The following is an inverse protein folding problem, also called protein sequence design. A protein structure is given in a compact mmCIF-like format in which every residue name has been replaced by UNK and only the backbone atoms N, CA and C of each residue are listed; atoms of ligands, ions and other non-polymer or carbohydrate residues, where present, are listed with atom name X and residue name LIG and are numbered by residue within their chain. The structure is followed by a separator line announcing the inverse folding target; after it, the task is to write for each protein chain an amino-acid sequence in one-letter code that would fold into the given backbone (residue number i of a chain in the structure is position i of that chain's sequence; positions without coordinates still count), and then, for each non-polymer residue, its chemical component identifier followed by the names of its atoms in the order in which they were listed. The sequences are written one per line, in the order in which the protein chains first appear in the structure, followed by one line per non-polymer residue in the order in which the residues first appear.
data_IF_430069480062
#
_entry.id   IF_430069480062
#
_cell.length_a   1.000
_cell.length_b   1.000
_cell.length_c   1.000
_cell.angle_alpha   90.00
_cell.angle_beta   90.00
_cell.angle_gamma   90.00
#
_symmetry.space_group_name_H-M   'P 1'
#
loop_
_entity.id
_entity.type
_entity.pdbx_description
1 polymer ?
#
# COMPACT_ATOMS: atom_id res chain seq x y z
N UNK A 1 -1.74 -0.77 13.07
CA UNK A 1 -0.79 0.57 12.89
C UNK A 1 -0.73 1.41 14.28
N UNK A 2 -1.63 1.02 15.23
CA UNK A 2 -1.28 1.82 16.59
C UNK A 2 -0.05 1.59 16.92
N UNK A 3 0.10 0.22 17.21
CA UNK A 3 1.62 -0.11 17.90
C UNK A 3 2.67 -0.17 16.90
N UNK A 4 2.87 -0.24 15.77
CA UNK A 4 3.54 -0.17 14.86
C UNK A 4 4.32 1.82 14.73
N UNK A 5 3.82 2.93 15.30
CA UNK A 5 4.00 4.02 15.50
C UNK A 5 4.49 4.03 17.08
N UNK A 6 3.97 3.02 17.30
CA UNK A 6 4.14 4.14 19.35
C UNK A 6 5.19 4.52 19.36
N UNK A 7 6.67 3.96 18.74
CA UNK A 7 8.12 4.02 19.33
C UNK A 7 8.06 5.79 18.69
N UNK A 8 7.40 6.07 17.66
CA UNK A 8 7.56 7.80 17.02
C UNK A 8 6.12 8.33 16.93
N UNK A 9 5.69 8.01 18.32
CA UNK A 9 4.07 9.09 18.16
C UNK A 9 4.37 10.22 18.26
N UNK A 10 3.60 10.92 18.30
CA UNK A 10 3.54 12.55 18.41
C UNK A 10 4.14 13.37 17.07
N UNK A 11 4.86 12.27 15.87
CA UNK A 11 5.20 13.02 15.25
C UNK A 11 4.45 13.05 13.76
N UNK A 12 4.55 14.02 13.15
CA UNK A 12 3.89 14.32 11.50
C UNK A 12 3.51 12.83 11.12
N UNK A 13 4.30 12.37 10.94
CA UNK A 13 4.75 11.30 10.48
C UNK A 13 3.80 10.19 10.80
N UNK A 14 3.94 9.70 12.00
CA UNK A 14 2.94 8.88 12.93
C UNK A 14 1.45 9.74 12.53
N UNK A 15 1.10 10.60 12.72
CA UNK A 15 -0.21 10.99 12.58
C UNK A 15 -0.64 10.67 10.60
N UNK A 16 0.56 10.85 9.80
CA UNK A 16 0.30 10.42 8.38
C UNK A 16 -0.20 8.81 8.22
N UNK A 17 0.64 8.39 8.78
CA UNK A 17 0.57 6.59 8.64
C UNK A 17 -0.83 6.23 9.53
N UNK A 18 -0.89 6.67 10.29
CA UNK A 18 -2.25 6.54 11.00
C UNK A 18 -3.49 7.05 10.16
N UNK A 19 -3.63 8.37 9.69
CA UNK A 19 -4.24 8.23 8.61
C UNK A 19 -4.62 7.66 7.40
N UNK A 20 -3.85 6.80 6.48
CA UNK A 20 -3.57 5.91 5.78
C UNK A 20 -3.91 4.43 6.28
N UNK A 21 -3.65 4.69 7.24
CA UNK A 21 -4.68 3.23 7.94
C UNK A 21 -5.90 3.12 8.08
N UNK A 22 -6.39 4.38 7.85
CA UNK A 22 -7.79 4.54 8.68
C UNK A 22 -8.33 4.50 6.55
N UNK A 23 -7.76 5.08 5.65
CA UNK A 23 -7.98 4.59 4.11
C UNK A 23 -8.00 3.31 3.53
N UNK A 24 -6.87 2.90 4.77
CA UNK A 24 -6.56 1.18 4.26
C UNK A 24 -7.64 0.19 4.68
N UNK A 25 -8.39 0.90 5.60
CA UNK A 25 -9.41 0.07 6.59
C UNK A 25 -10.91 0.06 5.41
N UNK A 26 -11.09 1.32 5.25
CA UNK A 26 -12.52 1.59 4.32
C UNK A 26 -12.17 0.72 3.26
N UNK A 27 -10.89 0.73 2.34
CA UNK A 27 -11.02 -0.61 0.88
C UNK A 27 -11.60 -1.17 1.77
N UNK A 28 -11.02 -2.39 2.73
CA UNK A 28 -10.81 -3.56 3.40
C UNK A 28 -12.81 -3.91 3.56
N UNK A 29 -13.32 -2.74 4.05
CA UNK A 29 -14.69 -2.66 4.29
C UNK A 29 -15.52 -2.59 3.11
N UNK A 30 -15.21 -1.84 1.61
CA UNK A 30 -15.39 -1.69 0.30
C UNK A 30 -15.26 -3.16 -0.59
N UNK A 31 -14.32 -3.56 -0.37
CA UNK A 31 -13.88 -4.88 -1.00
C UNK A 31 -14.58 -5.98 -0.01
N UNK A 32 -15.05 -6.44 0.77
CA UNK A 32 -16.28 -6.97 1.34
C UNK A 32 -17.23 -6.65 1.06
N UNK A 33 -18.23 -5.43 1.24
CA UNK A 33 -19.20 -5.27 0.43
C UNK A 33 -18.63 -6.14 -1.40
N UNK A 34 -18.30 -5.39 -1.80
CA UNK A 34 -17.92 -5.61 -3.15
C UNK A 34 -18.34 -7.34 -3.46
N UNK A 35 -17.13 -8.17 -2.69
CA UNK A 35 -16.96 -9.47 -2.34
C UNK A 35 -18.17 -10.43 -2.06
N UNK A 36 -19.09 -9.23 -1.21
CA UNK A 36 -19.85 -10.10 -0.87
C UNK A 36 -21.33 -10.30 -2.07
N UNK A 37 -20.91 -9.52 -2.77
CA UNK A 37 -22.17 -9.44 -4.28
C UNK A 37 -21.39 -9.92 -5.30
N UNK A 38 -20.36 -9.83 -5.77
CA UNK A 38 -19.28 -10.59 -6.47
C UNK A 38 -19.12 -11.82 -6.36
N UNK A 39 -19.33 -13.22 -7.41
CA UNK A 39 -18.93 -14.40 -6.70
C UNK A 39 -17.17 -14.38 -7.39
N UNK A 40 -17.00 -13.55 -7.91
CA UNK A 40 -15.20 -13.38 -8.53
C UNK A 40 -14.20 -13.64 -7.68
N UNK A 41 -13.41 -14.57 -7.31
CA UNK A 41 -12.93 -14.30 -6.63
C UNK A 41 -10.56 -14.63 -7.37
N UNK A 42 -9.75 -14.03 -6.62
CA UNK A 42 -8.53 -14.63 -6.47
C UNK A 42 -8.66 -15.74 -6.35
N UNK A 43 -7.52 -16.76 -6.94
CA UNK A 43 -7.03 -17.69 -6.35
C UNK A 43 -5.99 -17.99 -5.77
N UNK A 44 -6.34 -19.14 -4.82
CA UNK A 44 -5.52 -18.96 -3.48
C UNK A 44 -4.08 -19.06 -3.95
N UNK A 45 -3.20 -17.94 -3.61
CA UNK A 45 -1.41 -18.34 -3.86
C UNK A 45 -1.60 -17.98 -5.35
N UNK A 46 -2.24 -16.83 -5.91
CA UNK A 46 -2.20 -16.67 -7.37
C UNK A 46 -0.68 -15.90 -7.15
N UNK A 47 -0.53 -14.86 -6.42
CA UNK A 47 0.91 -14.00 -6.88
C UNK A 47 1.40 -13.62 -7.67
N UNK A 48 0.53 -13.26 -9.27
CA UNK A 48 0.80 -12.98 -10.56
C UNK A 48 0.97 -11.58 -10.48
N UNK A 49 0.19 -11.40 -9.74
CA UNK A 49 -0.32 -9.22 -10.02
C UNK A 49 1.90 -8.80 -9.42
N UNK A 50 2.66 -9.90 -8.65
CA UNK A 50 3.77 -9.65 -8.08
C UNK A 50 5.32 -9.93 -9.49
N UNK A 51 5.19 -10.58 -10.22
CA UNK A 51 5.42 -11.60 -10.82
C UNK A 51 6.41 -10.53 -11.82
N UNK A 52 6.03 -9.52 -12.66
CA UNK A 52 6.42 -8.54 -13.67
C UNK A 52 5.91 -7.27 -13.13
N UNK A 53 5.66 -6.43 -12.03
CA UNK A 53 4.97 -5.61 -11.23
C UNK A 53 5.83 -5.07 -10.55
N UNK A 54 6.56 -3.85 -10.06
CA UNK A 54 6.22 -3.09 -9.00
C UNK A 54 5.89 -1.81 -8.65
N UNK A 55 5.44 -1.62 -7.61
CA UNK A 55 4.58 -0.70 -7.81
C UNK A 55 5.00 0.65 -7.40
N UNK A 56 4.47 1.78 -8.27
CA UNK A 56 5.25 3.12 -7.92
C UNK A 56 4.12 3.46 -6.58
N UNK A 57 4.39 4.20 -5.36
CA UNK A 57 4.11 4.21 -4.04
C UNK A 57 3.87 6.09 -3.70
N UNK A 58 3.05 6.58 -2.77
CA UNK A 58 3.90 7.72 -2.81
C UNK A 58 4.46 7.59 -1.08
N UNK A 59 5.26 8.42 -1.07
CA UNK A 59 6.20 8.48 0.46
C UNK A 59 5.47 7.84 1.65
N UNK A 60 3.96 8.16 1.83
CA UNK A 60 3.32 7.76 3.06
C UNK A 60 2.90 6.13 3.47
N UNK A 61 2.51 5.97 1.91
CA UNK A 61 2.74 4.73 1.65
C UNK A 61 3.85 3.50 1.69
N UNK A 62 5.11 4.04 1.52
CA UNK A 62 6.85 3.62 2.27
C UNK A 62 6.79 3.84 3.53
N UNK A 63 6.00 4.71 3.83
CA UNK A 63 6.88 4.95 5.15
C UNK A 63 5.33 3.92 6.41
N UNK A 64 3.93 3.81 5.78
CA UNK A 64 2.99 2.61 6.64
C UNK A 64 3.79 1.49 6.03
N UNK A 65 4.05 0.93 5.12
CA UNK A 65 5.07 -0.76 4.81
C UNK A 65 6.44 -0.48 5.61
N UNK A 66 7.09 0.68 6.26
CA UNK A 66 8.39 0.62 6.67
C UNK A 66 8.23 0.38 8.45
N UNK A 67 7.19 1.28 8.84
CA UNK A 67 6.74 1.07 9.82
C UNK A 67 6.66 -0.35 10.28
N UNK A 68 5.71 -1.13 9.73
CA UNK A 68 4.94 -2.18 9.53
C UNK A 68 6.43 -3.65 9.80
N UNK A 69 7.06 -3.13 8.76
CA UNK A 69 8.46 -4.04 8.50
C UNK A 69 9.12 -3.79 9.71
N UNK A 70 10.07 -2.83 10.30
CA UNK A 70 10.61 -2.29 11.53
C UNK A 70 9.63 -3.39 12.77
N UNK A 71 8.29 -3.13 12.61
CA UNK A 71 7.82 -3.88 13.91
C UNK A 71 7.83 -5.44 13.43
N UNK A 72 7.75 -6.18 12.53
CA UNK A 72 7.17 -6.94 11.93
C UNK A 72 7.94 -8.08 12.10
N UNK A 73 9.18 -7.52 11.14
CA UNK A 73 10.38 -8.00 10.57
C UNK A 73 11.78 -7.20 10.25
N UNK A 74 11.95 -6.70 11.85
CA UNK A 74 12.89 -5.77 11.61
C UNK A 74 14.02 -6.16 11.20
N UNK A 75 15.05 -7.34 11.28
CA UNK A 75 15.69 -7.57 10.34
C UNK A 75 16.11 -7.52 9.14
N UNK A 76 14.53 -8.18 8.34
CA UNK A 76 14.19 -7.71 7.28
C UNK A 76 14.58 -6.49 6.63
N UNK A 77 13.73 -5.62 7.49
CA UNK A 77 13.98 -3.86 7.38
C UNK A 77 15.01 -3.71 6.64
N UNK A 78 16.05 -3.48 8.21
CA UNK A 78 17.97 -3.38 7.96
C UNK A 78 18.38 -4.12 6.82
N UNK A 79 18.12 -5.41 5.84
CA UNK A 79 18.60 -5.47 4.97
C UNK A 79 18.04 -4.87 3.64
N UNK A 80 16.50 -4.36 3.76
CA UNK A 80 16.24 -3.28 2.88
C UNK A 80 16.88 -2.16 2.62
N UNK A 81 17.64 -1.94 4.02
CA UNK A 81 17.85 -0.55 4.01
C UNK A 81 19.45 -0.19 3.45
N UNK A 82 20.18 -1.43 3.55
CA UNK A 82 21.39 -1.68 2.90
C UNK A 82 21.16 -2.36 1.60
N UNK A 83 20.08 -2.40 0.85
CA UNK A 83 20.10 -2.20 -0.18
C UNK A 83 20.08 -3.95 -0.88
N UNK A 84 19.75 -5.03 0.34
CA UNK A 84 19.69 -6.44 0.13
C UNK A 84 18.25 -6.74 0.09
N UNK A 85 17.93 -6.77 -1.10
CA UNK A 85 16.61 -7.62 -1.36
C UNK A 85 16.05 -8.84 -1.32
N UNK A 86 15.15 -9.51 -1.60
CA UNK A 86 14.86 -10.65 -1.15
C UNK A 86 15.19 -11.63 -2.88
N UNK A 87 15.88 -12.57 -2.78
CA UNK A 87 16.81 -12.77 -3.79
C UNK A 87 15.64 -14.27 -4.74
N UNK A 88 14.76 -14.50 -3.88
CA UNK A 88 13.99 -15.95 -4.04
C UNK A 88 12.51 -14.88 -4.59
N UNK A 89 13.15 -14.16 -6.14
CA UNK A 89 12.44 -13.88 -7.22
C UNK A 89 11.79 -14.49 -8.52
N UNK A 90 11.12 -14.29 -9.01
CA UNK A 90 11.23 -14.63 -10.64
C UNK A 90 11.62 -13.53 -11.27
N UNK A 91 11.25 -12.35 -11.23
CA UNK A 91 11.95 -11.13 -12.13
C UNK A 91 13.13 -9.73 -11.03
N UNK A 92 14.30 -10.06 -10.85
CA UNK A 92 14.65 -9.17 -9.77
C UNK A 92 14.97 -7.73 -10.32
N UNK A 93 14.29 -7.63 -11.72
CA UNK A 93 14.36 -6.15 -12.36
C UNK A 93 13.17 -5.70 -12.70
N UNK A 94 11.55 -6.17 -12.84
CA UNK A 94 10.70 -5.60 -13.09
C UNK A 94 9.65 -6.07 -12.04
N UNK A 95 9.66 -7.57 -11.11
CA UNK A 95 8.89 -7.51 -10.35
C UNK A 95 9.28 -6.77 -9.16
N UNK A 96 8.61 -7.26 -8.08
CA UNK A 96 8.41 -6.63 -6.77
C UNK A 96 9.50 -7.38 -5.52
N UNK A 97 9.81 -6.78 -4.95
CA UNK A 97 11.34 -7.07 -4.60
C UNK A 97 10.57 -7.85 -2.94
N UNK A 98 9.49 -7.59 -2.80
CA UNK A 98 8.84 -8.29 -1.48
C UNK A 98 7.72 -9.94 -1.72
N UNK A 99 8.28 -10.15 -3.24
CA UNK A 99 7.59 -11.49 -3.99
C UNK A 99 8.67 -12.43 -2.88
N UNK A 100 7.96 -14.06 -2.92
CA UNK A 100 8.93 -14.71 -2.56
C UNK A 100 7.96 -16.05 -2.83
N UNK A 101 8.71 -16.96 -3.91
CA UNK A 101 8.09 -17.68 -4.29
C UNK A 101 7.89 -19.34 -3.40
N UNK A 102 8.37 -19.21 -2.16
CA UNK A 102 7.97 -20.17 -1.16
C UNK A 102 6.87 -19.86 0.08
N UNK A 103 6.88 -18.36 -0.42
CA UNK A 103 5.37 -18.43 0.05
C UNK A 103 4.32 -18.59 -0.07
N UNK A 104 2.98 -18.86 0.44
CA UNK A 104 1.81 -19.74 0.07
C UNK A 104 0.96 -18.28 -0.66
N UNK A 105 1.50 -17.50 -0.47
CA UNK A 105 0.64 -15.99 -1.23
C UNK A 105 1.52 -15.08 -1.44
N UNK A 106 2.76 -15.21 -1.54
CA UNK A 106 4.18 -14.99 -2.83
C UNK A 106 4.15 -13.90 -2.11
N UNK A 107 3.48 -12.63 -1.10
CA UNK A 107 3.76 -11.30 -0.95
C UNK A 107 4.23 -11.74 0.66
N UNK A 108 5.57 -11.22 0.78
CA UNK A 108 6.22 -11.22 2.72
C UNK A 108 5.40 -10.84 2.99
N UNK A 109 5.18 -9.65 2.61
CA UNK A 109 4.60 -8.14 3.73
C UNK A 109 2.50 -7.87 3.75
N UNK A 110 2.37 -9.29 3.09
CA UNK A 110 0.61 -9.07 3.06
C UNK A 110 -0.46 -7.82 4.06
N UNK A 111 0.01 -7.71 5.24
CA UNK A 111 -0.74 -6.99 6.19
C UNK A 111 -0.14 -5.55 5.94
N UNK A 112 1.00 -5.22 5.09
CA UNK A 112 1.61 -3.95 5.09
C UNK A 112 1.50 -3.25 4.13
N UNK A 113 0.80 -4.30 2.90
CA UNK A 113 0.38 -3.50 1.76
C UNK A 113 0.24 -2.55 1.34
N UNK A 114 1.11 -2.03 -0.12
CA UNK A 114 0.71 -0.57 -0.48
C UNK A 114 -0.68 -0.32 -1.14
N UNK A 115 -1.63 0.86 -1.69
CA UNK A 115 -3.07 1.00 -1.60
C UNK A 115 -3.17 0.21 -3.49
N UNK A 116 -2.16 0.94 -4.50
CA UNK A 116 -2.57 -0.61 -5.78
C UNK A 116 -2.47 -1.77 -5.40
N UNK A 117 -1.44 -2.72 -4.42
CA UNK A 117 -1.46 -3.93 -4.12
C UNK A 117 -3.06 -4.15 -3.04
N UNK A 118 -3.76 -3.64 -2.53
CA UNK A 118 -5.17 -3.87 -1.81
C UNK A 118 -6.20 -4.54 -2.80
N UNK A 119 -6.04 -2.88 -3.81
CA UNK A 119 -7.44 -3.12 -4.92
C UNK A 119 -6.99 -3.68 -6.48
N UNK A 120 -5.73 -4.25 -6.41
CA UNK A 120 -5.69 -5.32 -7.35
C UNK A 120 -6.39 -5.55 -7.96
N UNK A 121 -7.06 -6.87 -7.30
CA UNK A 121 -7.85 -7.73 -7.74
C UNK A 121 -9.30 -7.50 -8.29
N UNK A 122 -10.03 -6.38 -7.51
CA UNK A 122 -11.09 -5.86 -7.33
C UNK A 122 -11.81 -4.47 -7.61
N UNK A 123 -10.38 -3.32 -7.85
CA UNK A 123 -11.01 -2.21 -8.20
C UNK A 123 -11.06 -1.52 -9.83
N UNK A 124 -12.48 -0.89 -9.90
CA UNK A 124 -12.63 -0.45 -11.47
C UNK A 124 -11.63 0.79 -11.16
N UNK A 125 -11.95 1.60 -12.48
CA UNK A 125 -11.78 2.78 -12.68
C UNK A 125 -12.89 3.74 -13.53
N UNK A 126 -12.48 4.51 -13.32
CA UNK A 126 -13.31 5.88 -13.88
C UNK A 126 -12.88 5.96 -15.32
N UNK A 127 -14.29 5.97 -16.36
CA UNK A 127 -14.14 6.40 -17.33
C UNK A 127 -14.14 7.71 -17.69
N UNK A 128 -14.10 8.39 -18.77
CA UNK A 128 -13.95 9.67 -19.17
C UNK A 128 -15.25 10.61 -19.20
N UNK A 129 -15.99 9.50 -18.79
CA UNK A 129 -17.73 10.12 -18.82
C UNK A 129 -17.78 10.02 -17.36
N UNK A 130 -17.32 9.49 -16.22
CA UNK A 130 -17.06 9.42 -15.04
C UNK A 130 -18.20 8.26 -14.45
N UNK A 131 -17.98 7.32 -15.64
CA UNK A 131 -18.61 6.18 -14.99
C UNK A 131 -17.73 4.85 -14.69
N UNK A 132 -18.29 4.38 -13.75
CA UNK A 132 -17.30 3.18 -13.09
C UNK A 132 -17.45 2.18 -14.02
N UNK A 133 -16.15 1.17 -14.49
CA UNK A 133 -15.43 0.38 -15.00
C UNK A 133 -14.76 -0.80 -14.45
N UNK A 134 -14.98 -1.80 -15.01
CA UNK A 134 -14.28 -3.03 -14.24
C UNK A 134 -14.00 -3.82 -15.15
N UNK A 135 -12.58 -4.09 -14.86
CA UNK A 135 -11.90 -5.25 -15.69
C UNK A 135 -11.40 -6.31 -14.72
N UNK A 136 -12.40 -7.82 -14.84
CA UNK A 136 -11.50 -8.54 -14.37
C UNK A 136 -10.19 -8.90 -14.57
N UNK A 137 -9.36 -9.24 -13.29
CA UNK A 137 -7.86 -9.80 -13.95
C UNK A 137 -8.35 -11.24 -14.23
N UNK A 138 -7.32 -11.62 -15.38
CA UNK A 138 -7.79 -12.84 -16.36
C UNK A 138 -7.47 -13.99 -15.45
N UNK A 139 -6.54 -13.81 -14.17
CA UNK A 139 -6.58 -15.56 -13.42
C UNK A 139 -7.89 -15.06 -12.28
N UNK A 140 -8.70 -14.20 -12.47
CA UNK A 140 -9.95 -14.83 -11.66
C UNK A 140 -10.39 -15.79 -11.87
N UNK A 141 -11.10 -16.25 -11.13
CA UNK A 141 -11.82 -17.52 -11.05
C UNK A 141 -13.75 -17.66 -10.19
N UNK A 142 -14.26 -17.49 -11.00
CA UNK A 142 -15.68 -17.29 -10.71
C UNK A 142 -16.23 -18.77 -10.30
N UNK A 143 -17.11 -18.73 -9.11
CA UNK A 143 -17.53 -20.08 -8.62
C UNK A 143 -18.77 -20.53 -9.91
N UNK A 144 -19.70 -19.45 -10.22
CA UNK A 144 -20.75 -19.69 -11.61
C UNK A 144 -19.84 -19.55 -12.67
N UNK A 145 -20.09 -21.13 -13.52
CA UNK A 145 -19.25 -21.31 -14.57
C UNK A 145 -19.41 -20.28 -15.58
N UNK A 146 -20.25 -19.93 -15.87
CA UNK A 146 -20.90 -18.90 -16.74
C UNK A 146 -20.28 -17.82 -16.57
N UNK A 147 -19.59 -17.29 -15.93
CA UNK A 147 -18.96 -15.65 -15.27
C UNK A 147 -17.63 -16.20 -15.18
N UNK A 148 -16.88 -16.56 -16.39
CA UNK A 148 -15.22 -16.63 -17.11
C UNK A 148 -14.80 -15.27 -16.43
N UNK A 149 -13.82 -14.80 -15.97
CA UNK A 149 -13.04 -13.70 -16.25
C UNK A 149 -12.43 -13.77 -17.67
N UNK A 150 -12.00 -15.06 -18.09
CA UNK A 150 -11.34 -15.37 -19.70
C UNK A 150 -12.40 -14.95 -20.49
N UNK A 151 -13.70 -14.82 -20.62
CA UNK A 151 -14.64 -14.30 -21.75
C UNK A 151 -15.42 -12.81 -21.38
N UNK A 152 -15.28 -12.31 -19.91
CA UNK A 152 -15.81 -10.49 -20.42
C UNK A 152 -14.35 -9.63 -20.26
N UNK A 153 -14.21 -8.79 -21.17
CA UNK A 153 -13.43 -7.97 -21.25
C UNK A 153 -13.25 -6.86 -20.35
N UNK A 154 -14.26 -6.38 -20.06
CA UNK A 154 -14.83 -5.39 -19.27
C UNK A 154 -16.22 -5.10 -19.23
N UNK A 155 -16.98 -4.61 -17.68
CA UNK A 155 -18.10 -4.37 -17.61
C UNK A 155 -18.12 -3.14 -17.49
N UNK A 156 -19.85 -2.38 -17.90
CA UNK A 156 -19.67 -0.97 -17.77
C UNK A 156 -20.55 -1.04 -16.62
N UNK A 157 -20.60 0.40 -16.12
CA UNK A 157 -21.40 0.63 -15.17
C UNK A 157 -23.08 0.04 -14.96
N UNK A 158 -23.38 0.11 -15.77
CA UNK A 158 -24.99 -0.56 -16.24
C UNK A 158 -25.10 -2.12 -16.32
N UNK A 159 -23.92 -2.64 -16.47
CA UNK A 159 -23.85 -3.93 -16.52
C UNK A 159 -23.53 -4.75 -15.25
N UNK A 160 -22.64 -3.95 -14.21
CA UNK A 160 -22.15 -3.93 -12.83
C UNK A 160 -23.41 -3.88 -11.87
N UNK A 161 -24.00 -2.67 -12.31
CA UNK A 161 -25.36 -2.81 -11.17
C UNK A 161 -26.37 -3.68 -11.94
N UNK A 162 -26.93 -4.15 -12.70
CA UNK A 162 -27.27 -5.18 -13.65
C UNK A 162 -26.98 -6.68 -12.63
N UNK A 163 -25.85 -6.95 -13.03
CA UNK A 163 -25.55 -8.38 -12.89
C UNK A 163 -25.03 -8.45 -10.97
N UNK A 164 -24.06 -7.56 -10.12
CA UNK A 164 -23.75 -7.57 -9.42
C UNK A 164 -24.50 -6.81 -8.24
N UNK A 165 -25.46 -5.52 -8.65
CA UNK A 165 -26.44 -4.76 -8.00
C UNK A 165 -25.03 -4.08 -6.82
N UNK A 166 -24.10 -3.53 -7.46
CA UNK A 166 -23.16 -2.98 -6.46
C UNK A 166 -22.33 -2.41 -7.70
N UNK A 167 -21.84 -1.38 -7.05
CA UNK A 167 -20.09 -0.96 -8.25
C UNK A 167 -18.72 -1.64 -6.68
N UNK A 168 -17.42 -1.51 -7.96
CA UNK A 168 -16.55 -2.03 -7.08
C UNK A 168 -15.73 -0.60 -6.35
N UNK A 169 -14.84 -1.06 -5.29
CA UNK A 169 -14.29 0.19 -4.93
C UNK A 169 -13.19 0.86 -6.70
N UNK A 170 -12.76 2.24 -5.65
CA UNK A 170 -12.20 2.86 -7.36
C UNK A 170 -10.97 3.47 -6.46
N UNK A 171 -9.70 2.91 -7.53
CA UNK A 171 -8.38 3.46 -7.07
C UNK A 171 -8.56 4.83 -7.10
N UNK A 172 -8.76 5.52 -7.94
CA UNK A 172 -8.88 6.66 -7.96
C UNK A 172 -9.31 7.86 -6.50
N UNK A 173 -10.55 7.04 -6.17
CA UNK A 173 -11.36 8.16 -5.24
C UNK A 173 -10.08 7.79 -3.86
N UNK A 174 -9.86 6.20 -3.14
CA UNK A 174 -8.62 6.60 -2.55
C UNK A 174 -7.43 7.45 -2.60
N UNK A 175 -6.77 7.19 -3.89
CA UNK A 175 -5.50 7.81 -4.42
C UNK A 175 -6.17 9.30 -3.63
N UNK A 176 -7.02 9.98 -4.15
CA UNK A 176 -7.59 11.26 -3.96
C UNK A 176 -7.47 11.90 -2.85
N UNK A 177 -8.32 10.97 -1.71
CA UNK A 177 -8.00 10.93 -0.60
C UNK A 177 -6.67 10.69 0.54
N UNK A 178 -5.73 9.94 -0.26
CA UNK A 178 -4.57 10.15 0.23
C UNK A 178 -3.67 11.60 0.27
N UNK A 179 -4.01 12.04 -0.99
CA UNK A 179 -3.52 13.10 -1.73
C UNK A 179 -4.06 14.51 -0.80
N UNK A 180 -5.03 14.19 -0.37
CA UNK A 180 -5.63 15.59 0.78
C UNK A 180 -4.89 15.65 1.62
N UNK A 181 -4.53 14.98 2.45
CA UNK A 181 -3.75 15.15 3.56
C UNK A 181 -1.99 14.82 3.16
N UNK A 182 -1.45 15.14 2.27
CA UNK A 182 0.11 15.08 1.59
C UNK A 182 0.34 16.66 1.26
N UNK A 183 1.35 16.29 1.65
CA UNK A 183 2.50 17.95 1.30
C UNK A 183 2.34 17.71 -0.28
N UNK A 184 2.54 18.85 -1.26
CA UNK A 184 2.88 19.14 -2.10
C UNK A 184 4.00 18.43 -2.87
N UNK A 185 5.40 18.35 -1.99
CA UNK A 185 6.53 17.40 -2.80
C UNK A 185 6.37 16.38 -2.40
N UNK A 186 5.26 15.87 -1.36
CA UNK A 186 5.33 14.22 -0.98
C UNK A 186 4.42 13.31 -2.28
N UNK A 187 3.66 14.48 -3.23
CA UNK A 187 2.49 14.19 -3.93
C UNK A 187 2.94 13.49 -4.91
N UNK A 188 4.30 13.04 -5.04
CA UNK A 188 4.88 12.45 -6.32
C UNK A 188 5.19 10.70 -5.96
N UNK A 189 4.96 10.04 -6.73
CA UNK A 189 5.11 8.16 -6.81
C UNK A 189 6.28 7.80 -6.95
N UNK A 190 7.47 7.50 -6.38
CA UNK A 190 8.52 6.57 -6.59
C UNK A 190 8.51 4.78 -6.79
N UNK A 191 9.19 4.03 -7.72
CA UNK A 191 9.22 3.16 -7.29
C UNK A 191 9.28 2.24 -5.83
N UNK A 192 9.16 1.29 -5.66
CA UNK A 192 8.71 0.88 -4.40
C UNK A 192 10.59 0.91 -3.65
N UNK A 193 11.30 0.25 -4.46
CA UNK A 193 12.80 -0.20 -4.53
C UNK A 193 13.25 1.13 -3.95
N UNK A 194 13.13 2.17 -4.27
CA UNK A 194 14.03 3.53 -4.66
C UNK A 194 12.92 4.29 -2.96
N UNK A 195 11.72 3.70 -2.49
CA UNK A 195 10.94 4.44 -1.57
C UNK A 195 10.65 4.34 -0.62
N UNK A 196 11.19 2.82 -0.06
CA UNK A 196 11.43 1.93 0.99
C UNK A 196 12.71 1.94 1.75
N UNK A 197 13.51 1.94 1.34
CA UNK A 197 14.83 2.62 2.24
C UNK A 197 14.41 3.53 2.58
N UNK A 198 14.97 4.53 1.59
CA UNK A 198 14.59 5.99 2.40
C UNK A 198 13.40 6.35 3.65
N UNK A 199 12.65 5.74 3.30
CA UNK A 199 11.13 5.65 4.28
C UNK A 199 11.46 5.03 5.52
N UNK A 200 12.36 3.52 5.56
CA UNK A 200 12.83 2.79 6.22
C UNK A 200 14.17 3.54 7.39
N UNK A 201 14.47 4.55 6.65
CA UNK A 201 15.68 5.52 7.19
C UNK A 201 15.32 6.23 8.08
N UNK A 202 13.99 6.72 7.38
CA UNK A 202 13.54 8.08 8.21
C UNK A 202 12.88 7.50 9.29
N UNK A 203 12.43 6.55 9.43
CA UNK A 203 11.89 5.70 10.74
C UNK A 203 12.48 5.82 11.86
N UNK A 204 13.56 5.14 11.19
CA UNK A 204 14.96 4.83 12.33
C UNK A 204 15.19 5.81 13.01
N UNK A 205 15.11 6.90 12.00
CA UNK A 205 15.52 8.25 12.22
C UNK A 205 14.97 8.98 13.78
N UNK A 206 13.52 8.87 13.47
CA UNK A 206 12.63 9.07 14.44
C UNK A 206 12.19 8.88 15.19
N UNK A 207 12.57 6.69 15.69
CA UNK A 207 12.88 6.18 16.62
C UNK A 207 13.47 6.51 17.43
N UNK A 208 15.37 7.02 17.09
CA UNK A 208 16.26 7.14 17.43
C UNK A 208 16.25 8.85 18.21
N UNK A 209 15.79 10.03 17.54
CA UNK A 209 15.45 11.24 18.45
C UNK A 209 13.95 10.99 19.80
N UNK A 210 12.79 10.17 19.39
CA UNK A 210 11.70 10.23 20.30
C UNK A 210 12.48 9.50 20.90
N UNK A 211 13.47 8.73 21.77
CA UNK A 211 13.87 7.94 22.69
C UNK A 211 15.30 8.43 23.01
N UNK A 212 15.80 9.66 22.50
CA UNK A 212 16.45 10.10 23.19
C UNK A 212 15.85 11.80 24.18
N UNK A 213 16.03 11.55 24.99
CA UNK A 213 14.97 13.20 25.98
C UNK A 213 16.27 14.15 26.24
N UNK A 214 17.35 14.21 25.45
CA UNK A 214 18.65 15.30 25.51
C UNK A 214 18.40 16.44 25.02
N UNK A 215 17.43 15.87 23.90
CA UNK A 215 17.39 17.41 22.64
C UNK A 215 15.73 18.11 23.34
N UNK A 216 15.77 18.64 24.69
CA UNK A 216 14.85 20.11 24.60
C UNK A 216 15.19 20.98 23.57
N UNK A 217 14.11 21.39 22.80
CA UNK A 217 14.37 22.27 21.89
C UNK A 217 14.08 23.86 22.72
N UNK A 218 15.51 24.31 22.57
CA UNK A 218 15.69 26.11 23.22
C UNK A 218 14.14 26.50 23.36
N UNK A 219 13.85 26.29 24.11
CA UNK A 219 12.29 27.45 23.81
C UNK A 219 12.33 28.58 24.74
N UNK A 220 13.67 29.44 25.03
CA UNK A 220 13.81 30.74 25.37
C UNK A 220 14.67 31.44 23.85
N UNK A 221 13.22 32.21 23.54
CA UNK A 221 13.21 33.24 22.25
C UNK A 221 14.22 34.10 22.14
N UNK A 222 14.96 33.98 23.54
CA UNK A 222 16.22 35.63 23.76
C UNK A 222 17.60 34.70 23.79
N UNK A 223 17.92 33.68 23.44
CA UNK A 223 19.30 33.11 23.52
C UNK A 223 19.86 33.05 22.31
N UNK A 224 20.28 33.84 21.40
CA UNK A 224 20.71 33.13 20.59
C UNK A 224 22.24 31.87 20.65
N UNK A 225 22.09 30.76 19.49
CA UNK A 225 23.13 29.61 19.70
C UNK A 225 24.42 30.46 19.81
N UNK A 226 24.84 30.15 20.71
CA UNK A 226 26.98 30.69 20.95
C UNK A 226 27.56 29.85 20.03
N UNK A 227 28.22 29.88 18.93
CA UNK A 227 29.06 29.15 17.93
C UNK A 227 29.83 28.57 19.00
N UNK A 228 30.23 28.12 18.72
CA UNK A 228 31.72 27.39 19.13
C UNK A 228 32.08 26.63 18.29
#
# INVERSE_FOLDING_TARGET
MEKEVESFKGTKTAEMILLLDKVYKEIEEAEKEWMSKCPIKCIDGCGACCVHFEPDVYEVEALYLASWLLFHQRERALQILEGRFNENVLDKKNGCLLFDIDNPYHCTVYDGRCLICRLFGYSGDHGKDRTVRWRPCKYLVSMDKNLSASTIKQYSQEDLLNVFGTLPPVMSDFSSRILCFMTEQASHTLPLREALPAAISKILMLERYSNNPEFEPDTDPETPPLAS
#
